data_IF_052909462784
#
_entry.id   IF_052909462784
#
_cell.length_a   1.000
_cell.length_b   1.000
_cell.length_c   1.000
_cell.angle_alpha   90.00
_cell.angle_beta   90.00
_cell.angle_gamma   90.00
#
_symmetry.space_group_name_H-M   'P 1'
#
loop_
_entity.id
_entity.type
_entity.pdbx_description
1 polymer ?
#
# COMPACT_ATOMS: atom_id res chain seq x y z
N UNK A 1 -22.16 1.41 -5.91
CA UNK A 1 -23.25 -0.38 -5.79
C UNK A 1 -21.86 -1.05 -4.43
N UNK A 2 -23.00 -1.31 -3.44
CA UNK A 2 -21.95 -2.04 -2.15
C UNK A 2 -21.49 -3.01 -2.33
N UNK A 3 -20.48 -3.93 -1.70
CA UNK A 3 -20.35 -5.25 -1.56
C UNK A 3 -21.29 -6.25 -1.50
N UNK A 4 -22.72 -5.68 -1.05
CA UNK A 4 -23.85 -6.65 -0.61
C UNK A 4 -24.56 -6.18 -2.47
N UNK A 5 -24.31 -5.25 -3.14
CA UNK A 5 -24.94 -5.40 -4.61
C UNK A 5 -24.35 -6.35 -5.26
N UNK A 6 -22.83 -6.57 -5.35
CA UNK A 6 -22.06 -6.99 -5.97
C UNK A 6 -22.16 -8.57 -5.84
N UNK A 7 -22.33 -8.89 -4.90
CA UNK A 7 -22.58 -10.23 -4.38
C UNK A 7 -23.80 -10.58 -4.45
N UNK A 8 -25.18 -9.99 -4.88
CA UNK A 8 -26.09 -9.86 -5.36
C UNK A 8 -26.31 -10.02 -6.81
N UNK A 9 -25.45 -9.32 -7.97
CA UNK A 9 -25.35 -9.38 -9.11
C UNK A 9 -24.27 -11.07 -9.69
N UNK A 10 -23.58 -11.13 -8.92
CA UNK A 10 -22.56 -12.94 -8.97
C UNK A 10 -23.56 -14.09 -8.40
N UNK A 11 -24.28 -13.85 -7.55
CA UNK A 11 -25.50 -14.37 -7.46
C UNK A 11 -26.66 -14.94 -8.68
N UNK A 12 -27.04 -13.37 -9.21
CA UNK A 12 -27.84 -13.42 -9.96
C UNK A 12 -27.68 -14.41 -11.34
N UNK A 13 -26.13 -13.99 -11.56
CA UNK A 13 -25.63 -14.88 -12.87
C UNK A 13 -25.33 -15.65 -12.75
N UNK A 14 -24.86 -16.16 -11.30
CA UNK A 14 -24.16 -17.96 -11.45
C UNK A 14 -26.16 -18.44 -11.79
N UNK A 15 -27.36 -18.19 -11.04
CA UNK A 15 -28.32 -18.57 -10.90
C UNK A 15 -29.04 -18.70 -12.40
N UNK A 16 -28.55 -17.59 -13.00
CA UNK A 16 -29.34 -17.97 -14.83
C UNK A 16 -28.15 -18.70 -15.24
N UNK A 17 -27.56 -18.62 -14.76
CA UNK A 17 -26.12 -19.64 -15.81
C UNK A 17 -26.65 -21.41 -15.42
N UNK A 18 -26.94 -21.60 -14.30
CA UNK A 18 -27.47 -22.61 -13.47
C UNK A 18 -28.62 -22.99 -14.41
N UNK A 19 -29.39 -21.70 -14.39
CA UNK A 19 -31.23 -22.37 -15.39
C UNK A 19 -31.04 -22.50 -16.51
N UNK A 20 -30.24 -21.97 -17.25
CA UNK A 20 -29.47 -22.21 -18.53
C UNK A 20 -28.72 -23.62 -18.99
N UNK A 21 -28.65 -24.48 -18.13
CA UNK A 21 -27.75 -25.62 -18.04
C UNK A 21 -26.39 -25.87 -18.63
N UNK A 22 -25.84 -24.41 -17.38
CA UNK A 22 -24.16 -24.73 -17.69
C UNK A 22 -24.05 -25.31 -16.36
N UNK A 23 -22.93 -26.43 -16.68
CA UNK A 23 -22.62 -27.01 -15.77
C UNK A 23 -21.14 -26.89 -15.46
N UNK A 24 -20.10 -26.43 -16.26
CA UNK A 24 -18.84 -25.48 -15.98
C UNK A 24 -18.62 -24.17 -16.40
N UNK A 25 -18.32 -23.36 -15.83
CA UNK A 25 -18.16 -21.81 -15.93
C UNK A 25 -16.40 -22.53 -16.58
N UNK A 26 -16.19 -21.44 -17.51
CA UNK A 26 -14.89 -21.80 -18.13
C UNK A 26 -14.04 -20.64 -17.10
N UNK A 27 -12.74 -20.88 -16.94
CA UNK A 27 -11.77 -20.28 -16.27
C UNK A 27 -11.46 -18.51 -16.86
N UNK A 28 -12.01 -18.76 -18.58
CA UNK A 28 -11.72 -17.19 -19.12
C UNK A 28 -12.64 -16.51 -18.85
N UNK A 29 -14.08 -17.07 -18.50
CA UNK A 29 -15.31 -16.18 -18.36
C UNK A 29 -15.26 -15.71 -16.71
N UNK A 30 -14.74 -16.64 -16.08
CA UNK A 30 -14.52 -16.35 -14.65
C UNK A 30 -13.57 -15.06 -14.25
N UNK A 31 -11.81 -15.07 -15.02
CA UNK A 31 -11.15 -14.34 -15.21
C UNK A 31 -12.15 -12.69 -15.60
N UNK A 32 -12.45 -13.40 -16.79
CA UNK A 32 -13.06 -11.86 -17.26
C UNK A 32 -14.09 -11.16 -16.48
N UNK A 33 -14.58 -11.86 -15.41
CA UNK A 33 -16.01 -11.56 -14.86
C UNK A 33 -15.31 -10.93 -13.67
N UNK A 34 -14.17 -10.99 -13.20
CA UNK A 34 -13.41 -10.80 -12.07
C UNK A 34 -12.80 -9.07 -12.47
N UNK A 35 -12.05 -8.97 -14.20
CA UNK A 35 -11.78 -7.72 -14.82
C UNK A 35 -12.70 -6.72 -14.35
N UNK A 36 -14.36 -7.05 -14.74
CA UNK A 36 -15.31 -6.52 -14.95
C UNK A 36 -15.96 -5.94 -13.63
N UNK A 37 -15.81 -7.03 -12.53
CA UNK A 37 -15.35 -6.28 -11.22
C UNK A 37 -14.76 -5.38 -10.98
N UNK A 38 -13.28 -5.76 -11.08
CA UNK A 38 -12.52 -4.69 -10.73
C UNK A 38 -12.62 -3.35 -11.39
N UNK A 39 -13.00 -3.73 -12.81
CA UNK A 39 -13.39 -2.18 -13.32
C UNK A 39 -14.57 -1.15 -12.66
N UNK A 40 -15.54 -2.46 -12.29
CA UNK A 40 -17.03 -1.62 -11.83
C UNK A 40 -16.73 -1.50 -10.30
N UNK A 41 -16.24 -1.99 -9.88
CA UNK A 41 -15.52 -1.40 -8.12
C UNK A 41 -14.51 0.03 -7.94
N UNK A 42 -13.39 -0.27 -9.46
CA UNK A 42 -12.36 0.93 -10.02
C UNK A 42 -13.17 2.21 -10.43
N UNK A 43 -14.74 2.38 -10.88
CA UNK A 43 -15.76 3.20 -10.83
C UNK A 43 -16.54 3.85 -10.23
N UNK A 44 -16.86 3.22 -8.78
CA UNK A 44 -17.44 2.90 -8.04
C UNK A 44 -17.08 4.57 -7.14
N UNK A 45 -17.79 5.53 -7.19
CA UNK A 45 -17.19 7.03 -6.67
C UNK A 45 -17.08 6.85 -4.97
N UNK A 46 -18.05 6.28 -4.52
CA UNK A 46 -17.08 5.89 -2.90
C UNK A 46 -15.72 4.93 -2.78
N UNK A 47 -15.48 4.31 -3.78
CA UNK A 47 -14.11 3.45 -3.61
C UNK A 47 -12.87 4.46 -4.23
N UNK A 48 -13.77 5.31 -5.53
CA UNK A 48 -12.51 6.44 -6.07
C UNK A 48 -12.80 7.31 -5.33
N UNK A 49 -13.00 6.96 -3.75
CA UNK A 49 -13.01 8.63 -3.13
C UNK A 49 -11.58 8.21 -2.67
N UNK A 50 -10.98 6.82 -2.19
CA UNK A 50 -9.25 6.80 -1.34
C UNK A 50 -8.59 6.19 -2.19
N UNK A 51 -7.95 6.39 -4.08
CA UNK A 51 -6.75 6.17 -4.82
C UNK A 51 -5.57 6.66 -4.10
N UNK A 52 -4.58 6.25 -3.66
CA UNK A 52 -3.23 6.91 -3.55
C UNK A 52 -2.54 6.34 -4.69
N UNK A 53 -2.49 7.27 -5.85
CA UNK A 53 -1.25 7.09 -6.85
C UNK A 53 0.55 6.95 -6.29
N UNK A 54 0.90 6.36 -6.71
CA UNK A 54 2.79 7.11 -6.75
C UNK A 54 3.68 6.60 -7.32
N UNK A 55 5.10 6.56 -7.02
CA UNK A 55 5.58 6.06 -7.81
C UNK A 55 7.27 6.27 -7.77
N UNK A 56 8.19 6.14 -8.27
CA UNK A 56 9.75 6.56 -8.24
C UNK A 56 9.99 7.46 -8.83
N UNK A 57 11.28 7.84 -8.27
CA UNK A 57 11.79 9.10 -8.98
C UNK A 57 11.59 9.56 -10.91
N UNK A 58 12.08 7.95 -10.81
CA UNK A 58 12.24 8.27 -12.66
C UNK A 58 10.81 7.51 -13.10
N UNK A 59 9.95 7.13 -12.82
CA UNK A 59 8.77 7.06 -13.34
C UNK A 59 8.48 5.59 -13.84
N UNK A 60 9.55 4.63 -13.35
CA UNK A 60 9.80 3.66 -14.31
C UNK A 60 9.27 2.43 -13.04
N UNK A 61 8.87 2.80 -12.24
CA UNK A 61 7.72 2.12 -11.07
C UNK A 61 6.85 2.69 -10.42
N UNK A 62 5.82 2.46 -11.01
CA UNK A 62 4.58 3.07 -10.62
C UNK A 62 3.46 1.92 -9.50
N UNK A 63 2.66 2.34 -8.71
CA UNK A 63 1.79 1.90 -7.86
C UNK A 63 0.46 2.42 -7.61
N UNK A 64 -0.41 1.78 -7.16
CA UNK A 64 -1.44 2.43 -6.73
C UNK A 64 -1.91 1.61 -5.02
N UNK A 65 -2.25 2.68 -4.13
CA UNK A 65 -3.01 2.09 -3.05
C UNK A 65 -4.06 2.71 -2.50
N UNK A 66 -5.19 1.64 -2.31
CA UNK A 66 -6.41 1.60 -2.42
C UNK A 66 -7.01 1.64 -0.70
N UNK A 67 -8.31 2.73 -0.64
CA UNK A 67 -8.64 2.85 0.94
C UNK A 67 -8.12 3.98 1.43
N UNK A 68 -8.23 4.04 2.84
CA UNK A 68 -7.42 5.73 3.65
C UNK A 68 -6.17 4.41 4.17
N UNK A 69 -5.11 5.31 4.07
CA UNK A 69 -3.59 4.98 4.47
C UNK A 69 -3.88 5.29 5.95
N UNK A 70 -3.38 4.55 6.49
CA UNK A 70 -3.22 4.36 8.38
C UNK A 70 -1.84 4.64 8.87
N UNK A 71 -1.42 4.58 10.20
CA UNK A 71 -0.25 4.42 11.15
C UNK A 71 0.88 5.36 10.37
N UNK A 72 0.65 6.67 9.56
CA UNK A 72 1.44 7.77 9.49
C UNK A 72 2.41 7.65 10.23
N UNK A 73 3.88 7.37 9.44
CA UNK A 73 4.85 7.90 11.63
C UNK A 73 5.95 8.17 10.96
N UNK A 74 6.79 9.74 11.19
CA UNK A 74 8.22 9.54 10.89
C UNK A 74 9.15 8.11 11.73
N UNK A 75 9.30 7.55 11.39
CA UNK A 75 10.25 6.46 12.04
C UNK A 75 11.86 6.64 11.89
N UNK A 76 12.28 6.97 12.97
CA UNK A 76 13.81 7.04 13.52
C UNK A 76 14.85 5.78 13.31
N UNK A 77 14.53 4.84 13.27
CA UNK A 77 15.19 3.37 13.99
C UNK A 77 16.25 3.29 12.20
N UNK A 78 17.76 2.12 12.76
CA UNK A 78 18.66 2.82 12.02
C UNK A 78 18.53 2.29 10.88
N UNK A 79 17.67 0.96 10.70
CA UNK A 79 17.40 0.42 9.26
C UNK A 79 16.19 0.87 8.54
N UNK A 80 15.61 2.09 8.97
CA UNK A 80 14.39 2.72 7.52
C UNK A 80 15.41 4.00 7.26
N UNK A 81 16.45 4.63 8.13
CA UNK A 81 17.43 5.13 7.76
C UNK A 81 18.66 4.95 6.70
N UNK A 82 19.14 4.08 7.08
CA UNK A 82 20.14 3.36 6.42
C UNK A 82 19.57 2.65 5.02
N UNK A 83 17.91 1.96 4.78
CA UNK A 83 17.54 1.83 3.84
C UNK A 83 16.91 2.90 2.42
N UNK A 84 16.80 3.97 3.00
CA UNK A 84 16.67 5.31 2.44
C UNK A 84 17.73 6.51 2.18
N UNK A 85 18.20 6.12 2.78
CA UNK A 85 19.67 7.30 3.13
C UNK A 85 18.92 8.82 3.50
N UNK A 86 18.02 8.35 4.23
CA UNK A 86 17.58 9.79 4.97
C UNK A 86 17.33 9.74 6.38
N UNK A 87 17.17 11.16 7.31
CA UNK A 87 17.40 11.20 8.79
C UNK A 87 16.25 10.19 9.38
N UNK A 88 15.03 9.85 8.97
CA UNK A 88 14.13 9.28 9.01
C UNK A 88 13.09 8.60 8.22
N UNK A 89 12.17 7.62 7.78
CA UNK A 89 11.54 7.56 6.67
C UNK A 89 10.05 8.02 7.22
N UNK A 90 9.40 8.49 6.17
CA UNK A 90 7.48 8.79 6.76
C UNK A 90 7.22 7.54 6.27
N UNK A 91 6.38 6.63 6.51
CA UNK A 91 5.74 5.26 6.29
C UNK A 91 3.88 5.95 6.00
N UNK A 92 3.47 5.16 5.55
CA UNK A 92 1.69 5.03 5.02
C UNK A 92 1.83 3.86 4.99
N UNK A 93 1.08 2.84 6.41
CA UNK A 93 0.46 1.72 6.10
C UNK A 93 -0.73 1.42 4.90
N UNK A 94 -0.89 0.39 4.62
CA UNK A 94 -2.28 0.06 3.36
C UNK A 94 -2.29 -1.91 3.75
N UNK A 95 -4.17 -2.27 4.14
CA UNK A 95 -4.00 -3.86 3.66
C UNK A 95 -3.05 -3.84 2.59
N UNK A 96 -2.50 -4.99 2.73
CA UNK A 96 -1.68 -5.49 1.23
C UNK A 96 -2.45 -6.04 0.20
N UNK A 97 -3.75 -6.50 0.33
CA UNK A 97 -4.45 -6.86 -0.52
C UNK A 97 -4.97 -5.55 -1.24
N UNK A 98 -5.23 -4.37 -1.01
CA UNK A 98 -5.22 -2.85 -1.45
C UNK A 98 -3.89 -2.39 -2.00
N UNK A 99 -2.88 -2.90 -2.15
CA UNK A 99 -1.58 -1.97 -2.62
C UNK A 99 -1.33 -3.28 -3.66
N UNK A 100 -0.96 -2.60 -4.79
CA UNK A 100 -0.13 -3.30 -6.27
C UNK A 100 0.74 -1.85 -7.08
N UNK A 101 1.48 -2.61 -7.20
CA UNK A 101 2.17 -1.69 -8.67
C UNK A 101 1.63 -2.22 -9.78
N UNK A 102 1.46 -0.82 -10.90
CA UNK A 102 0.62 -0.81 -12.01
C UNK A 102 1.50 -0.40 -13.17
N UNK A 103 2.76 -0.10 -13.13
CA UNK A 103 4.14 -0.42 -14.22
C UNK A 103 5.15 -0.57 -13.05
N UNK A 104 6.12 -1.56 -13.73
CA UNK A 104 7.64 -1.92 -13.87
C UNK A 104 7.43 -2.67 -12.28
N UNK A 105 8.28 -3.37 -12.48
CA UNK A 105 8.76 -4.09 -11.18
C UNK A 105 9.73 -3.82 -10.52
N UNK A 106 9.64 -3.53 -9.02
CA UNK A 106 10.28 -2.75 -8.29
C UNK A 106 11.80 -3.95 -7.86
N UNK A 107 12.66 -4.15 -7.32
CA UNK A 107 13.64 -4.60 -6.75
C UNK A 107 13.63 -5.30 -5.26
N UNK A 108 13.27 -6.04 -4.74
CA UNK A 108 13.06 -6.80 -3.34
C UNK A 108 14.39 -7.20 -2.76
N UNK A 109 14.34 -6.71 -1.24
CA UNK A 109 15.68 -7.02 -0.45
C UNK A 109 14.90 -7.92 0.46
N UNK A 110 15.32 -9.15 1.00
CA UNK A 110 15.24 -9.75 2.21
C UNK A 110 15.89 -9.45 3.57
N UNK A 111 15.64 -8.73 4.83
CA UNK A 111 16.90 -8.74 5.81
C UNK A 111 16.21 -9.09 7.43
N UNK A 112 17.12 -10.01 7.70
CA UNK A 112 16.31 -10.04 9.04
C UNK A 112 14.79 -10.17 9.07
N UNK A 113 14.34 -10.95 8.48
CA UNK A 113 12.98 -11.41 8.14
C UNK A 113 11.82 -10.49 7.37
N UNK A 114 12.12 -9.15 7.25
CA UNK A 114 11.63 -8.00 6.80
C UNK A 114 11.73 -7.96 4.97
N UNK A 115 10.96 -7.24 4.27
CA UNK A 115 11.07 -7.19 2.88
C UNK A 115 11.00 -5.54 2.68
N UNK A 116 12.12 -4.96 2.00
CA UNK A 116 11.81 -4.02 1.40
C UNK A 116 11.84 -4.29 -0.17
N UNK A 117 11.43 -3.00 -0.52
CA UNK A 117 11.18 -2.64 -2.20
C UNK A 117 11.92 -1.29 -2.40
N UNK A 118 12.34 -0.92 -4.16
CA UNK A 118 13.12 0.17 -4.18
C UNK A 118 13.06 -0.02 -5.92
N UNK A 119 13.22 1.10 -6.47
CA UNK A 119 13.47 1.26 -8.15
C UNK A 119 13.98 0.31 -7.96
N UNK A 120 14.88 -0.35 -9.31
CA UNK A 120 16.30 -1.04 -9.85
C UNK A 120 16.77 0.09 -10.38
N UNK A 121 16.12 1.11 -11.21
CA UNK A 121 16.41 2.20 -12.13
C UNK A 121 17.07 3.58 -11.22
N UNK A 122 16.48 3.56 -9.86
CA UNK A 122 16.84 5.09 -9.54
C UNK A 122 17.26 5.16 -7.95
N UNK A 123 16.97 3.64 -7.29
CA UNK A 123 17.15 3.58 -6.02
C UNK A 123 15.80 4.38 -5.33
N UNK A 124 14.89 4.62 -5.52
CA UNK A 124 13.80 5.53 -4.78
C UNK A 124 13.36 4.22 -3.70
N UNK A 125 13.64 4.02 -2.63
CA UNK A 125 12.84 3.61 -1.34
C UNK A 125 10.86 3.29 -1.83
N UNK A 126 10.34 2.30 -1.95
CA UNK A 126 9.03 2.07 -2.20
C UNK A 126 8.25 1.79 -1.02
N UNK A 127 8.58 0.19 -1.03
CA UNK A 127 7.65 -0.33 0.22
C UNK A 127 8.53 -1.09 1.13
N UNK A 128 8.05 -1.41 2.44
CA UNK A 128 8.75 -2.17 3.53
C UNK A 128 7.20 -3.05 4.10
N UNK A 129 7.87 -4.27 4.27
CA UNK A 129 6.73 -5.63 5.43
C UNK A 129 7.64 -6.37 6.31
N UNK A 130 6.85 -6.73 7.37
CA UNK A 130 7.42 -7.12 8.85
C UNK A 130 7.74 -8.50 8.26
N UNK A 131 7.22 -9.35 7.03
CA UNK A 131 7.49 -10.22 6.66
C UNK A 131 6.66 -10.80 5.32
N UNK A 132 6.80 -11.78 4.57
CA UNK A 132 6.21 -12.28 3.43
C UNK A 132 4.93 -12.69 3.56
N UNK A 133 4.66 -13.03 5.15
CA UNK A 133 3.23 -13.21 5.56
C UNK A 133 2.11 -12.02 5.75
N UNK A 134 2.86 -10.77 5.96
CA UNK A 134 1.96 -9.51 6.37
C UNK A 134 0.93 -9.48 5.63
N UNK A 135 -0.13 -8.56 6.49
CA UNK A 135 -0.85 -8.07 5.90
C UNK A 135 -1.34 -6.80 5.62
N UNK A 136 -0.23 -6.31 6.24
CA UNK A 136 0.42 -5.09 6.00
C UNK A 136 1.46 -4.59 4.99
N UNK A 137 1.38 -3.67 4.52
CA UNK A 137 2.18 -2.89 3.52
C UNK A 137 2.76 -1.40 3.76
N UNK A 138 3.65 -1.26 3.85
CA UNK A 138 4.14 0.22 4.58
C UNK A 138 4.68 1.16 3.02
N UNK A 139 4.46 1.97 2.73
CA UNK A 139 4.75 2.93 1.56
C UNK A 139 5.14 3.95 2.10
N UNK A 140 6.88 4.48 1.10
CA UNK A 140 7.18 6.18 1.59
C UNK A 140 5.99 6.82 0.98
N UNK A 141 5.73 8.05 1.90
CA UNK A 141 4.75 8.98 1.73
C UNK A 141 5.33 9.91 0.72
N UNK A 142 6.92 9.99 0.51
CA UNK A 142 7.28 11.07 -0.27
C UNK A 142 7.25 10.34 -1.60
N UNK A 143 6.52 8.95 -1.94
CA UNK A 143 6.84 8.78 -3.66
C UNK A 143 5.35 8.82 -4.12
N UNK A 144 4.32 9.31 -3.25
CA UNK A 144 2.66 9.33 -3.18
C UNK A 144 2.47 10.38 -4.43
N UNK A 145 1.43 10.74 -5.22
CA UNK A 145 1.43 11.70 -6.25
C UNK A 145 0.02 12.30 -6.03
N UNK A 146 -0.42 13.22 -5.00
CA UNK A 146 0.61 14.16 -4.40
C UNK A 146 1.08 13.69 -2.85
N UNK A 147 2.53 13.94 -2.13
CA UNK A 147 2.71 13.64 -0.88
C UNK A 147 1.84 14.37 0.28
N UNK A 148 1.12 15.42 0.26
CA UNK A 148 0.46 16.17 0.91
C UNK A 148 -1.21 15.67 1.62
N UNK A 149 -1.57 15.05 0.99
CA UNK A 149 -2.44 14.18 0.91
C UNK A 149 -2.43 13.43 2.37
N UNK A 150 -1.36 13.15 3.10
CA UNK A 150 -1.45 12.94 4.48
C UNK A 150 -0.59 13.32 5.46
N UNK A 151 -0.26 12.98 6.78
CA UNK A 151 0.15 13.78 7.60
C UNK A 151 0.78 12.78 8.55
N UNK A 152 1.76 12.72 9.05
CA UNK A 152 2.18 11.88 10.01
C UNK A 152 1.68 12.05 11.35
N UNK A 153 1.39 11.24 12.04
CA UNK A 153 0.72 11.32 13.63
C UNK A 153 1.48 11.31 14.28
N UNK A 154 2.91 10.65 14.46
CA UNK A 154 3.92 10.40 15.33
C UNK A 154 5.41 10.22 14.89
N UNK A 155 6.34 9.99 15.77
CA UNK A 155 7.64 9.45 15.64
C UNK A 155 8.13 8.37 16.48
N UNK A 156 8.73 7.38 15.76
CA UNK A 156 8.28 6.00 16.13
C UNK A 156 9.88 5.65 16.21
N UNK A 157 10.76 5.27 17.38
CA UNK A 157 12.22 4.71 17.19
C UNK A 157 12.90 6.32 17.80
N UNK A 158 12.28 7.33 18.41
CA UNK A 158 13.49 8.59 18.43
C UNK A 158 14.16 8.33 19.58
N UNK A 159 14.46 7.03 20.19
CA UNK A 159 15.71 7.04 20.78
C UNK A 159 16.89 6.67 19.93
N UNK A 160 16.71 5.95 18.49
CA UNK A 160 17.58 6.28 17.29
C UNK A 160 17.71 7.23 16.91
N UNK A 161 17.24 8.24 16.91
CA UNK A 161 16.98 9.65 16.58
C UNK A 161 18.78 10.09 15.89
N UNK A 162 18.75 10.82 15.03
CA UNK A 162 20.09 11.08 14.65
C UNK A 162 20.43 12.17 15.78
N UNK A 163 21.32 12.80 16.24
CA UNK A 163 21.40 13.77 17.43
C UNK A 163 21.15 15.09 17.18
N UNK A 164 21.72 15.62 16.04
CA UNK A 164 21.29 16.66 15.19
C UNK A 164 20.20 17.29 14.93
N UNK A 165 18.86 15.96 14.58
CA UNK A 165 17.54 16.38 13.77
C UNK A 165 16.38 16.96 15.50
N UNK A 166 16.21 18.28 14.93
CA UNK A 166 15.27 18.95 16.40
C UNK A 166 13.54 18.26 15.86
N UNK A 167 12.96 17.88 16.71
CA UNK A 167 11.49 17.79 16.66
C UNK A 167 10.75 18.66 16.89
N UNK A 168 10.08 19.56 16.33
CA UNK A 168 9.76 21.22 17.03
C UNK A 168 7.89 21.19 16.28
N UNK A 169 7.23 19.95 15.59
CA UNK A 169 5.84 19.87 15.45
C UNK A 169 4.62 19.33 16.29
N UNK A 170 5.35 19.32 17.72
CA UNK A 170 4.63 18.70 18.67
C UNK A 170 4.12 17.30 18.65
N UNK A 171 4.51 16.58 17.32
CA UNK A 171 3.81 15.21 17.35
C UNK A 171 4.27 14.29 18.66
N UNK A 172 3.60 13.42 18.90
CA UNK A 172 3.49 12.07 20.28
C UNK A 172 5.24 11.39 19.61
N UNK A 173 6.21 11.48 20.24
CA UNK A 173 7.30 10.60 20.55
C UNK A 173 7.53 9.56 21.13
N UNK A 174 7.47 8.26 20.38
CA UNK A 174 8.10 7.40 21.25
C UNK A 174 9.35 6.87 20.68
N UNK A 175 10.00 6.42 22.01
CA UNK A 175 11.36 5.81 21.99
C UNK A 175 11.34 4.63 21.30
N UNK A 176 10.54 3.91 20.91
CA UNK A 176 10.34 2.35 20.02
C UNK A 176 9.32 2.40 18.88
N UNK A 177 8.78 1.24 18.65
CA UNK A 177 7.14 1.02 18.63
C UNK A 177 6.43 1.93 19.18
N UNK A 178 5.01 2.16 18.41
CA UNK A 178 3.41 2.88 19.83
C UNK A 178 3.20 1.28 20.70
N UNK A 179 2.98 1.98 21.62
CA UNK A 179 2.70 1.54 22.78
C UNK A 179 3.68 0.63 23.45
N UNK A 180 5.03 0.76 23.32
CA UNK A 180 5.79 -0.14 23.54
C UNK A 180 6.90 0.87 24.26
#
# INVERSE_FOLDING_TARGET
MTPRDVITIIRQKLSNAEQAGVREVPLSNLRRLIDQIDERISDDPEIKANVVPGGCLCGAVRYQGSGEPYNITHCHCEDCRKSAGAPFVTWASFCRNNFRFTKGEPREIEWAGRIRSFCPNCGTALTFMTGAGSNEIDVTVATFDPPEIVTPADHTWTEDRLPWIKLADNLPQHARARGK
#
